data_IF_158363286263
#
_entry.id   IF_158363286263
#
_cell.length_a   1.000
_cell.length_b   1.000
_cell.length_c   1.000
_cell.angle_alpha   90.00
_cell.angle_beta   90.00
_cell.angle_gamma   90.00
#
_symmetry.space_group_name_H-M   'P 1'
#
loop_
_entity.id
_entity.type
_entity.pdbx_description
1 polymer ?
#
# COMPACT_ATOMS: atom_id res chain seq x y z
N UNK A 1 -22.27 15.44 -6.49
CA UNK A 1 -21.17 15.05 -5.54
C UNK A 1 -21.18 13.71 -5.39
N UNK A 2 -20.52 13.05 -5.26
CA UNK A 2 -19.96 11.72 -5.25
C UNK A 2 -20.47 10.85 -4.20
N UNK A 3 -21.03 9.92 -3.72
CA UNK A 3 -21.59 9.64 -2.57
C UNK A 3 -20.80 8.86 -2.03
N UNK A 4 -20.04 8.54 -0.91
CA UNK A 4 -19.13 7.23 -0.29
C UNK A 4 -19.98 6.01 -0.44
N UNK A 5 -19.97 4.89 -0.84
CA UNK A 5 -20.15 3.64 -0.56
C UNK A 5 -20.25 2.75 0.61
N UNK A 6 -21.09 2.21 0.84
CA UNK A 6 -20.26 1.17 1.96
C UNK A 6 -19.59 0.38 1.68
N UNK A 7 -18.35 -0.26 2.68
CA UNK A 7 -17.41 -1.52 2.07
C UNK A 7 -18.05 -2.48 2.27
N UNK A 8 -18.72 -3.51 1.08
CA UNK A 8 -19.05 -4.57 0.85
C UNK A 8 -17.48 -5.97 1.09
N UNK A 9 -18.38 -6.37 1.92
CA UNK A 9 -17.53 -7.87 1.96
C UNK A 9 -17.41 -8.84 1.01
N UNK A 10 -18.50 -8.93 0.17
CA UNK A 10 -18.23 -10.22 -0.70
C UNK A 10 -18.03 -9.15 -1.54
N UNK A 11 -17.75 -8.23 -2.15
CA UNK A 11 -17.31 -7.53 -3.51
C UNK A 11 -15.63 -7.59 -3.32
N UNK A 12 -14.90 -7.17 -2.03
CA UNK A 12 -13.64 -7.31 -1.81
C UNK A 12 -13.45 -8.77 -1.71
N UNK A 13 -13.86 -9.73 -1.49
CA UNK A 13 -13.84 -10.70 -1.35
C UNK A 13 -13.46 -11.96 -2.78
N UNK A 14 -14.44 -11.49 -3.57
CA UNK A 14 -14.39 -11.41 -5.87
C UNK A 14 -13.55 -10.98 -6.35
N UNK A 15 -13.30 -9.50 -5.59
CA UNK A 15 -11.72 -8.73 -6.20
C UNK A 15 -10.85 -9.77 -5.82
N UNK A 16 -10.53 -9.69 -4.63
CA UNK A 16 -9.03 -10.51 -3.93
C UNK A 16 -9.04 -11.61 -5.09
N UNK A 17 -9.75 -12.85 -4.94
CA UNK A 17 -10.01 -13.80 -5.80
C UNK A 17 -9.81 -13.77 -7.29
N UNK A 18 -10.39 -12.99 -7.73
CA UNK A 18 -9.79 -12.98 -9.09
C UNK A 18 -8.43 -12.55 -9.32
N UNK A 19 -7.70 -11.68 -8.27
CA UNK A 19 -6.76 -11.06 -8.70
C UNK A 19 -5.57 -12.35 -8.52
N UNK A 20 -5.95 -12.97 -7.54
CA UNK A 20 -5.14 -14.30 -6.80
C UNK A 20 -4.80 -15.53 -8.16
N UNK A 21 -6.04 -15.75 -8.70
CA UNK A 21 -6.32 -16.35 -9.75
C UNK A 21 -5.75 -16.11 -10.85
N UNK A 22 -5.79 -14.53 -11.57
CA UNK A 22 -5.13 -14.31 -12.45
C UNK A 22 -3.53 -14.16 -12.59
N UNK A 23 -3.23 -14.21 -11.45
CA UNK A 23 -1.38 -13.89 -11.14
C UNK A 23 -1.16 -15.26 -10.78
N UNK A 24 -2.10 -16.05 -10.60
CA UNK A 24 -1.18 -17.32 -9.76
C UNK A 24 -0.67 -17.11 -8.55
N UNK A 25 -1.33 -16.24 -7.56
CA UNK A 25 -1.15 -16.42 -6.45
C UNK A 25 -1.44 -17.03 -4.93
N UNK A 26 -0.60 -17.63 -4.42
CA UNK A 26 -1.06 -18.35 -3.23
C UNK A 26 -1.50 -17.68 -1.66
N UNK A 27 -1.92 -17.59 -1.09
CA UNK A 27 -2.50 -17.47 0.22
C UNK A 27 -1.80 -18.62 1.11
N UNK A 28 -0.90 -18.76 1.28
CA UNK A 28 0.30 -19.52 2.50
C UNK A 28 -0.67 -19.49 4.03
N UNK A 29 -1.08 -18.25 4.55
CA UNK A 29 -1.38 -17.84 5.95
C UNK A 29 -2.13 -16.91 5.61
N UNK A 30 -3.18 -17.17 6.53
CA UNK A 30 -4.25 -16.09 6.25
C UNK A 30 -3.92 -15.56 7.67
N UNK A 31 -3.55 -14.25 7.88
CA UNK A 31 -3.04 -13.21 9.18
C UNK A 31 -4.42 -12.99 10.10
N UNK A 32 -4.12 -13.01 11.31
CA UNK A 32 -5.17 -12.92 12.98
C UNK A 32 -4.89 -11.33 12.61
N UNK A 33 -3.94 -10.61 12.03
CA UNK A 33 -3.50 -9.63 12.37
C UNK A 33 -3.91 -8.35 10.94
N UNK A 34 -3.91 -7.11 10.86
CA UNK A 34 -4.09 -6.72 9.64
C UNK A 34 -2.60 -6.23 8.84
N UNK A 35 -1.50 -7.32 9.59
CA UNK A 35 0.24 -7.53 8.64
C UNK A 35 0.00 -8.42 7.22
N UNK A 36 0.74 -8.23 6.55
CA UNK A 36 1.06 -8.68 4.97
C UNK A 36 2.10 -8.90 4.99
N UNK A 37 2.83 -10.30 4.16
CA UNK A 37 3.75 -10.36 3.69
C UNK A 37 3.71 -10.66 2.23
N UNK A 38 5.12 -11.04 1.27
CA UNK A 38 4.85 -11.12 -0.03
C UNK A 38 6.20 -12.22 -0.30
N UNK A 39 5.71 -12.90 -0.49
CA UNK A 39 7.46 -13.90 -1.31
C UNK A 39 7.19 -13.96 -2.85
N UNK A 40 7.68 -12.69 -3.73
CA UNK A 40 7.50 -13.21 -4.85
C UNK A 40 8.02 -13.90 -5.60
N UNK A 41 9.06 -14.53 -5.63
CA UNK A 41 9.80 -15.74 -6.18
C UNK A 41 8.96 -16.91 -5.78
N UNK A 42 7.83 -16.96 -4.82
CA UNK A 42 7.37 -18.27 -5.07
C UNK A 42 6.19 -17.87 -4.95
N UNK A 43 5.67 -16.30 -5.32
CA UNK A 43 4.13 -16.18 -5.71
C UNK A 43 3.17 -16.45 -4.54
N UNK A 44 3.59 -16.29 -3.46
CA UNK A 44 3.07 -16.52 -2.37
C UNK A 44 2.88 -15.38 -1.51
N UNK A 45 1.56 -15.33 -0.89
CA UNK A 45 1.16 -14.30 0.26
C UNK A 45 0.93 -14.81 1.77
N UNK A 46 1.05 -14.10 2.96
CA UNK A 46 0.53 -13.47 3.86
C UNK A 46 -0.55 -12.60 3.95
N UNK A 47 -1.85 -13.12 4.07
CA UNK A 47 -2.97 -11.65 4.54
C UNK A 47 -3.68 -11.66 5.25
N UNK A 48 -4.22 -10.51 6.16
CA UNK A 48 -5.82 -10.73 6.44
C UNK A 48 -6.78 -11.06 5.24
N UNK A 49 -7.65 -11.54 6.37
CA UNK A 49 -9.10 -11.82 5.71
C UNK A 49 -9.44 -10.50 5.09
N UNK A 50 -10.42 -9.96 3.98
CA UNK A 50 -10.68 -8.43 3.78
C UNK A 50 -11.99 -8.31 4.46
N UNK A 51 -12.22 -8.47 5.35
CA UNK A 51 -13.55 -7.81 6.35
C UNK A 51 -13.71 -6.70 6.82
N UNK A 52 -12.46 -5.46 6.22
CA UNK A 52 -12.67 -4.04 6.32
C UNK A 52 -11.78 -3.76 5.16
N UNK A 53 -11.95 -1.98 4.67
CA UNK A 53 -11.32 -1.30 3.99
C UNK A 53 -9.82 -1.41 4.14
N UNK A 54 -9.25 -1.50 5.29
CA UNK A 54 -7.65 -1.15 5.72
C UNK A 54 -7.29 -2.89 5.54
N UNK A 55 -7.62 -3.83 5.54
CA UNK A 55 -7.54 -4.89 5.79
C UNK A 55 -7.62 -5.33 4.38
N UNK A 56 -8.51 -5.14 3.22
CA UNK A 56 -8.45 -5.13 2.11
C UNK A 56 -7.57 -4.47 1.32
N UNK A 57 -7.12 -3.24 1.63
CA UNK A 57 -6.08 -2.27 1.13
C UNK A 57 -4.52 -3.40 1.50
N UNK A 58 -4.52 -3.91 2.73
CA UNK A 58 -3.32 -4.60 2.78
C UNK A 58 -3.31 -5.80 1.44
N UNK A 59 -4.65 -6.78 2.11
CA UNK A 59 -4.64 -7.90 0.17
C UNK A 59 -3.93 -6.92 -1.32
N UNK A 60 -4.39 -6.12 -1.25
CA UNK A 60 -4.17 -5.44 -2.51
C UNK A 60 -2.41 -5.49 -2.64
N UNK A 61 -2.04 -4.37 -1.47
CA UNK A 61 -0.38 -4.17 -1.55
C UNK A 61 0.16 -5.17 -1.26
N UNK A 62 -0.19 -6.46 -0.67
CA UNK A 62 0.67 -7.70 -1.10
C UNK A 62 0.41 -8.45 -2.34
N UNK A 63 -0.78 -8.33 -3.01
CA UNK A 63 -0.53 -8.32 -4.37
C UNK A 63 0.41 -7.92 -5.30
N UNK A 64 0.40 -6.75 -5.50
CA UNK A 64 1.01 -5.93 -6.25
C UNK A 64 2.60 -6.09 -5.79
N UNK A 65 3.30 -6.46 -4.83
CA UNK A 65 4.31 -6.78 -4.35
C UNK A 65 4.56 -8.12 -5.38
N UNK A 66 3.60 -8.76 -5.64
CA UNK A 66 3.96 -10.36 -6.52
C UNK A 66 4.07 -9.43 -7.99
N UNK A 67 2.63 -8.75 -8.58
CA UNK A 67 2.61 -8.29 -9.75
C UNK A 67 4.10 -7.74 -10.21
N UNK A 68 4.99 -6.83 -9.34
CA UNK A 68 5.90 -6.61 -9.70
C UNK A 68 6.93 -7.03 -10.05
N UNK A 69 7.60 -7.59 -8.56
CA UNK A 69 8.79 -8.45 -8.32
C UNK A 69 9.15 -7.16 -7.54
N UNK A 70 10.37 -7.61 -7.91
CA UNK A 70 11.36 -6.63 -6.95
C UNK A 70 12.17 -5.36 -6.97
N UNK A 71 11.32 -4.48 -6.98
CA UNK A 71 11.64 -3.40 -7.38
C UNK A 71 12.83 -2.32 -6.18
N UNK A 72 13.16 -1.47 -6.79
CA UNK A 72 14.49 -1.17 -6.21
C UNK A 72 14.14 0.91 -6.38
N UNK A 73 14.93 1.21 -5.51
CA UNK A 73 14.21 0.95 -4.03
C UNK A 73 13.01 1.17 -2.94
N UNK A 74 13.57 0.57 -2.30
CA UNK A 74 11.99 0.18 -1.44
C UNK A 74 10.95 1.12 -1.44
N UNK A 75 11.36 2.31 -1.02
CA UNK A 75 10.22 3.24 -1.21
C UNK A 75 9.36 3.65 -2.15
N UNK A 76 9.65 3.24 -3.54
CA UNK A 76 9.51 3.01 -4.62
C UNK A 76 8.56 1.84 -4.99
N UNK A 77 8.40 0.87 -4.35
CA UNK A 77 8.19 -0.44 -4.33
C UNK A 77 7.00 0.13 -3.04
N UNK A 78 7.00 0.03 -2.43
CA UNK A 78 5.99 0.37 -1.11
C UNK A 78 4.91 1.33 -1.42
N UNK A 79 5.05 2.10 -2.53
CA UNK A 79 4.64 3.61 -2.95
C UNK A 79 3.77 2.80 -3.83
N UNK A 80 3.91 1.91 -5.04
CA UNK A 80 3.42 1.61 -5.93
C UNK A 80 2.43 0.44 -5.52
N UNK A 81 2.56 -0.45 -4.65
CA UNK A 81 1.59 -1.28 -4.09
C UNK A 81 0.57 -0.69 -3.26
N UNK A 82 1.03 0.70 -2.53
CA UNK A 82 -0.14 1.40 -1.57
C UNK A 82 -1.06 2.05 -2.86
N UNK A 83 -0.24 2.82 -4.01
CA UNK A 83 -1.29 3.30 -4.95
C UNK A 83 -1.88 2.30 -5.25
N UNK A 84 -1.93 1.40 -5.50
CA UNK A 84 -2.31 0.02 -6.28
C UNK A 84 -3.45 -0.11 -5.61
N UNK A 85 -2.99 -0.07 -4.29
CA UNK A 85 -4.41 -0.12 -3.56
C UNK A 85 -5.62 0.46 -3.50
N UNK A 86 -5.28 1.63 -2.92
CA UNK A 86 -5.77 3.47 -2.86
C UNK A 86 -6.71 3.10 -4.04
N UNK A 87 -6.15 3.07 -5.58
CA UNK A 87 -6.75 3.37 -6.39
C UNK A 87 -7.97 2.43 -7.02
N UNK A 88 -7.65 1.19 -6.86
CA UNK A 88 -8.92 0.39 -6.62
C UNK A 88 -9.99 0.66 -5.47
N UNK A 89 -9.68 0.91 -4.22
CA UNK A 89 -10.48 1.35 -3.43
C UNK A 89 -11.30 2.63 -3.53
N UNK A 90 -10.39 3.38 -4.27
CA UNK A 90 -11.52 4.83 -4.75
C UNK A 90 -12.58 4.37 -6.24
N UNK A 91 -11.70 3.67 -7.31
CA UNK A 91 -12.53 3.61 -8.08
C UNK A 91 -14.12 2.77 -7.92
N UNK A 92 -14.28 1.91 -6.47
CA UNK A 92 -15.03 1.15 -5.84
C UNK A 92 -16.41 2.16 -5.25
N UNK A 93 -15.65 3.81 -5.22
CA UNK A 93 -16.44 4.64 -4.29
C UNK A 93 -16.47 4.48 -2.49
N UNK A 94 -15.53 3.80 -2.37
CA UNK A 94 -15.57 3.54 -0.96
C UNK A 94 -14.38 4.58 -0.01
N UNK A 95 -14.47 4.60 1.07
CA UNK A 95 -13.68 5.71 1.83
C UNK A 95 -12.19 5.73 1.96
N UNK A 96 -11.51 6.09 1.37
CA UNK A 96 -10.27 6.52 1.28
C UNK A 96 -9.29 7.33 2.94
N UNK A 97 -9.90 7.69 3.29
CA UNK A 97 -9.00 8.39 4.06
C UNK A 97 -8.15 7.66 5.04
N UNK A 98 -8.46 6.85 5.35
CA UNK A 98 -7.50 6.49 6.70
C UNK A 98 -6.74 5.30 5.88
N UNK A 99 -6.97 4.57 4.42
CA UNK A 99 -6.12 3.95 3.45
C UNK A 99 -4.66 5.07 2.85
N UNK A 100 -5.21 6.66 2.88
CA UNK A 100 -4.46 7.58 2.27
C UNK A 100 -3.68 8.07 3.39
N UNK A 101 -3.71 8.22 4.53
CA UNK A 101 -3.48 8.54 5.97
C UNK A 101 -2.01 7.20 5.87
N UNK A 102 -2.58 5.77 5.95
CA UNK A 102 -1.60 4.89 6.29
C UNK A 102 -0.61 5.22 5.48
N UNK A 103 -0.95 5.36 4.10
CA UNK A 103 0.17 5.37 2.84
C UNK A 103 0.82 6.53 3.21
N UNK A 104 0.91 7.51 3.16
CA UNK A 104 1.37 8.71 3.49
C UNK A 104 2.50 8.39 4.23
N UNK A 105 2.09 8.09 5.95
CA UNK A 105 2.69 7.13 6.92
C UNK A 105 3.89 6.66 6.47
N UNK A 106 3.20 5.42 5.57
CA UNK A 106 4.08 4.14 5.50
C UNK A 106 5.37 4.72 4.02
N UNK A 107 4.79 4.98 3.29
CA UNK A 107 5.67 5.57 1.72
C UNK A 107 7.11 6.54 2.47
N UNK A 108 6.36 7.35 3.79
CA UNK A 108 7.34 8.68 4.08
C UNK A 108 8.29 8.28 5.00
N UNK A 109 7.73 6.78 5.80
CA UNK A 109 8.71 6.07 6.61
C UNK A 109 10.29 5.67 5.81
N UNK A 110 9.69 4.70 5.05
CA UNK A 110 10.60 4.48 3.87
C UNK A 110 11.45 5.29 3.60
N UNK A 111 11.06 6.05 2.79
CA UNK A 111 11.38 7.79 2.38
C UNK A 111 12.79 8.02 3.07
N UNK A 112 12.29 8.08 4.44
CA UNK A 112 13.09 8.51 5.95
C UNK A 112 14.51 7.52 6.10
N UNK A 113 13.85 6.37 6.34
CA UNK A 113 14.67 4.65 6.20
C UNK A 113 16.12 5.09 5.07
N UNK A 114 15.83 5.49 4.28
CA UNK A 114 16.66 5.53 2.65
C UNK A 114 17.44 6.72 3.02
N UNK A 115 16.85 8.16 3.34
CA UNK A 115 17.70 9.24 3.43
C UNK A 115 18.93 8.70 4.60
N UNK A 116 18.25 8.07 5.89
CA UNK A 116 19.18 7.98 6.42
C UNK A 116 20.13 6.92 6.37
N UNK A 117 20.33 6.30 5.22
CA UNK A 117 21.35 4.96 4.92
C UNK A 117 21.79 5.94 3.46
N UNK A 118 21.77 7.33 3.42
CA UNK A 118 22.72 7.95 2.60
C UNK A 118 21.98 8.32 0.80
N UNK A 119 20.57 8.62 1.28
CA UNK A 119 19.82 8.51 -0.06
C UNK A 119 19.59 10.68 -0.42
N UNK A 120 20.70 10.89 -1.49
CA UNK A 120 20.57 12.68 -1.58
C UNK A 120 19.26 12.62 -2.08
N UNK A 121 18.71 12.35 -2.93
CA UNK A 121 17.63 12.92 -3.93
C UNK A 121 16.48 11.79 -3.72
N UNK A 122 15.45 12.06 -3.42
CA UNK A 122 13.94 11.49 -3.51
C UNK A 122 13.27 11.71 -4.97
N UNK A 123 12.89 10.40 -5.33
CA UNK A 123 12.38 10.19 -6.74
C UNK A 123 10.91 11.48 -6.84
N UNK A 124 11.37 12.14 -7.95
CA UNK A 124 10.66 12.63 -8.60
C UNK A 124 9.05 12.49 -8.21
N UNK A 125 9.03 10.54 -8.98
CA UNK A 125 7.30 9.89 -8.10
C UNK A 125 7.10 10.52 -7.13
N UNK A 126 7.66 10.38 -5.79
CA UNK A 126 7.37 10.60 -4.47
C UNK A 126 6.95 12.02 -4.43
N UNK A 127 7.84 12.66 -5.03
CA UNK A 127 8.20 14.38 -4.55
C UNK A 127 6.47 15.28 -5.03
N UNK A 128 6.45 14.76 -6.11
CA UNK A 128 5.55 15.33 -7.18
C UNK A 128 3.88 14.58 -6.71
N UNK A 129 4.07 13.42 -6.20
CA UNK A 129 2.79 12.90 -5.62
C UNK A 129 2.49 13.65 -4.36
N UNK A 130 3.38 14.29 -3.24
CA UNK A 130 3.39 14.81 -1.94
C UNK A 130 3.96 16.30 -2.21
N UNK A 131 3.12 17.23 -3.39
CA UNK A 131 3.48 18.28 -3.29
C UNK A 131 3.17 19.05 -2.66
N UNK A 132 2.51 19.04 -2.00
CA UNK A 132 2.19 19.84 -0.27
C UNK A 132 3.42 19.85 0.46
N UNK A 133 4.42 18.76 0.77
CA UNK A 133 5.25 18.95 1.40
C UNK A 133 6.34 19.10 1.09
N UNK A 134 7.16 20.59 1.77
CA UNK A 134 8.28 20.69 1.70
C UNK A 134 9.63 19.52 2.24
N UNK A 135 10.18 18.89 1.05
CA UNK A 135 10.92 17.88 1.47
C UNK A 135 12.14 18.29 2.01
N UNK A 136 12.63 19.81 1.80
CA UNK A 136 13.71 19.94 2.58
C UNK A 136 13.68 20.40 4.09
N UNK A 137 12.34 21.08 4.37
CA UNK A 137 12.54 21.23 5.56
C UNK A 137 11.77 20.15 5.80
N UNK A 138 11.20 18.60 6.15
CA UNK A 138 10.55 17.65 6.25
C UNK A 138 12.06 16.94 6.58
N UNK A 139 12.86 17.16 5.52
CA UNK A 139 14.59 16.06 5.74
C UNK A 139 14.85 16.66 6.91
N UNK A 140 14.82 18.03 7.50
CA UNK A 140 15.41 18.24 9.19
C UNK A 140 14.69 17.77 10.67
N UNK A 141 13.28 17.43 9.91
CA UNK A 141 12.49 16.78 11.24
C UNK A 141 12.21 15.53 11.04
N UNK A 142 11.82 15.00 9.45
CA UNK A 142 10.95 13.98 9.55
C UNK A 142 10.19 12.98 10.78
N UNK A 143 8.93 13.82 11.12
CA UNK A 143 8.30 13.72 12.11
C UNK A 143 6.99 13.06 11.25
N UNK A 144 6.34 12.10 11.59
CA UNK A 144 5.61 11.36 10.83
C UNK A 144 4.71 10.26 12.03
N UNK A 145 3.45 10.70 12.16
CA UNK A 145 2.94 9.66 13.17
C UNK A 145 1.84 8.17 12.18
N UNK A 146 2.13 7.47 13.20
CA UNK A 146 1.34 6.29 12.35
C UNK A 146 -0.09 6.55 12.76
N UNK A 147 -0.95 6.03 11.56
CA UNK A 147 -2.29 6.18 11.63
C UNK A 147 -3.05 4.86 12.29
N UNK A 148 -3.70 5.48 13.27
CA UNK A 148 -4.27 4.46 14.21
C UNK A 148 -5.61 4.68 14.55
#
# INVERSE_FOLDING_TARGET
MNTIKQFDKKQAEDILNKYLERYNITVYQWSVTSCGRAYYKDKRIKIPKPTNIDRFSVCLHEIKHIIDGRIKPRYISEFRCDKFALDIINDLGWDTEYVRARMKWHVLSRVAMATNRGLKKIDPLITNYYNDIDFDDWYRHKIFVSPK
#
